data_IF_491838111235
#
_entry.id   IF_491838111235
#
_cell.length_a   1.000
_cell.length_b   1.000
_cell.length_c   1.000
_cell.angle_alpha   90.00
_cell.angle_beta   90.00
_cell.angle_gamma   90.00
#
_symmetry.space_group_name_H-M   'P 1'
#
loop_
_entity.id
_entity.type
_entity.pdbx_description
1 polymer ?
#
# COMPACT_ATOMS: atom_id res chain seq x y z
N UNK A 1 7.08 -4.83 20.02
CA UNK A 1 5.89 -5.29 19.31
C UNK A 1 5.31 -4.35 18.48
N UNK A 2 5.21 -4.40 17.32
CA UNK A 2 5.04 -3.43 16.03
C UNK A 2 3.04 -3.93 16.08
N UNK A 3 2.07 -2.81 16.64
CA UNK A 3 0.48 -2.53 16.43
C UNK A 3 0.51 -1.62 15.86
N UNK A 4 -0.43 -1.95 14.80
CA UNK A 4 -1.46 -1.51 14.04
C UNK A 4 -2.35 -1.10 13.63
N UNK A 5 -3.09 -0.68 13.52
CA UNK A 5 -4.97 -0.65 13.05
C UNK A 5 -4.89 -1.32 11.95
N UNK A 6 -5.71 -2.32 11.60
CA UNK A 6 -5.58 -2.77 10.02
C UNK A 6 -7.17 -3.04 9.63
N UNK A 7 -6.89 -1.94 8.51
CA UNK A 7 -8.38 -2.00 7.48
C UNK A 7 -9.25 -3.51 7.17
N UNK A 8 -7.33 -3.94 6.08
CA UNK A 8 -7.59 -5.36 5.70
C UNK A 8 -6.26 -5.55 5.58
N UNK A 9 -6.60 -6.75 4.96
CA UNK A 9 -5.03 -7.59 4.33
C UNK A 9 -5.43 -8.41 3.31
N UNK A 10 -4.23 -8.19 2.24
CA UNK A 10 -4.71 -8.25 0.82
C UNK A 10 -3.23 -9.72 0.90
N UNK A 11 -3.75 -10.35 1.05
CA UNK A 11 -2.67 -11.83 0.52
C UNK A 11 -2.13 -12.16 -0.39
N UNK A 12 -0.66 -11.97 -0.57
CA UNK A 12 0.45 -12.45 -1.67
C UNK A 12 0.57 -13.71 -1.64
N UNK A 13 0.04 -14.74 -2.37
CA UNK A 13 0.32 -16.10 -2.59
C UNK A 13 0.84 -15.73 -3.92
N UNK A 14 2.37 -15.29 -4.00
CA UNK A 14 3.57 -15.43 -5.07
C UNK A 14 4.52 -15.94 -4.67
N UNK A 15 4.77 -17.46 -5.69
CA UNK A 15 5.76 -18.41 -5.56
C UNK A 15 6.52 -17.42 -6.50
N UNK A 16 6.62 -16.42 -7.01
CA UNK A 16 7.57 -15.31 -7.41
C UNK A 16 8.84 -15.65 -7.13
N UNK A 17 9.93 -16.34 -8.21
CA UNK A 17 11.35 -15.58 -7.18
C UNK A 17 12.04 -15.42 -8.29
N UNK A 18 11.52 -14.14 -9.60
CA UNK A 18 12.28 -13.24 -9.62
C UNK A 18 11.82 -11.63 -9.40
N UNK A 19 12.77 -10.83 -9.14
CA UNK A 19 12.63 -9.65 -8.25
C UNK A 19 11.83 -9.07 -9.08
N UNK A 20 11.57 -8.81 -10.45
CA UNK A 20 10.59 -7.77 -11.17
C UNK A 20 9.43 -7.89 -11.28
N UNK A 21 8.92 -9.41 -11.51
CA UNK A 21 7.46 -9.82 -11.37
C UNK A 21 7.22 -9.76 -10.07
N UNK A 22 8.12 -10.46 -8.65
CA UNK A 22 7.73 -9.29 -6.88
C UNK A 22 7.25 -8.16 -7.03
N UNK A 23 8.15 -7.55 -7.58
CA UNK A 23 8.03 -5.64 -7.53
C UNK A 23 6.21 -5.49 -8.03
N UNK A 24 6.16 -6.05 -9.57
CA UNK A 24 4.90 -5.73 -10.34
C UNK A 24 3.79 -6.23 -9.64
N UNK A 25 3.76 -7.65 -9.02
CA UNK A 25 3.16 -8.73 -8.29
C UNK A 25 2.69 -7.22 -7.05
N UNK A 26 3.38 -6.62 -5.93
CA UNK A 26 3.61 -5.75 -4.92
C UNK A 26 3.06 -4.73 -5.40
N UNK A 27 3.51 -3.94 -6.48
CA UNK A 27 2.79 -2.69 -7.23
C UNK A 27 0.95 -2.74 -7.48
N UNK A 28 1.05 -3.96 -8.24
CA UNK A 28 -0.34 -4.24 -8.36
C UNK A 28 -1.32 -4.73 -7.34
N UNK A 29 -0.68 -5.31 -6.26
CA UNK A 29 -1.66 -5.42 -4.86
C UNK A 29 -1.70 -3.82 -4.34
N UNK A 30 -0.95 -3.01 -4.03
CA UNK A 30 -0.98 -1.63 -3.62
C UNK A 30 -1.85 -1.07 -4.73
N UNK A 31 -2.08 -0.94 -5.83
CA UNK A 31 -2.90 -0.56 -6.67
C UNK A 31 -4.22 -1.08 -7.07
N UNK A 32 -4.51 -2.05 -5.81
CA UNK A 32 -5.76 -2.62 -6.07
C UNK A 32 -7.28 -1.78 -5.32
N UNK A 33 -8.26 -2.03 -6.12
CA UNK A 33 -9.55 -0.55 -5.98
C UNK A 33 -9.52 -0.91 -3.92
N UNK A 34 -10.18 -0.08 -3.96
CA UNK A 34 -10.78 -0.04 -2.55
C UNK A 34 -9.47 0.94 -1.93
N UNK A 35 -8.20 1.52 -2.17
CA UNK A 35 -7.37 1.28 -1.22
C UNK A 35 -8.12 3.35 -1.21
N UNK A 36 -7.60 3.18 -0.13
CA UNK A 36 -7.66 4.87 0.28
C UNK A 36 -7.28 6.38 -0.74
N UNK A 37 -9.10 6.81 -1.25
CA UNK A 37 -8.43 7.55 -2.79
C UNK A 37 -7.11 8.68 -1.64
N UNK A 38 -6.01 9.29 -2.05
CA UNK A 38 -5.52 10.57 -2.23
C UNK A 38 -5.53 11.38 -2.56
N UNK A 39 -6.34 11.59 -3.25
CA UNK A 39 -7.32 12.79 -4.17
C UNK A 39 -8.32 13.42 -3.54
N UNK A 40 -9.03 12.56 -2.69
CA UNK A 40 -10.12 12.43 -1.66
C UNK A 40 -9.86 12.81 -0.27
N UNK A 41 -9.30 13.71 0.43
CA UNK A 41 -9.42 13.60 2.13
C UNK A 41 -10.42 13.43 2.57
N UNK A 42 -10.17 11.74 3.36
CA UNK A 42 -10.72 11.46 4.11
C UNK A 42 -11.58 11.72 5.68
N UNK A 43 -12.42 11.52 6.00
CA UNK A 43 -12.61 12.01 7.62
C UNK A 43 -12.01 10.91 8.60
N UNK A 44 -11.23 10.21 8.18
CA UNK A 44 -10.44 9.15 9.04
C UNK A 44 -9.48 10.29 8.46
N UNK A 45 -9.14 11.42 9.89
CA UNK A 45 -8.79 12.92 10.22
C UNK A 45 -7.16 12.60 10.49
N UNK A 46 -6.25 11.52 10.16
CA UNK A 46 -4.50 11.39 10.45
C UNK A 46 -4.24 10.30 9.22
N UNK A 47 -4.85 9.75 8.33
CA UNK A 47 -4.93 8.99 7.53
C UNK A 47 -3.63 9.50 6.11
N UNK A 48 -2.37 9.71 6.01
CA UNK A 48 -1.93 9.29 4.86
C UNK A 48 -2.03 7.63 4.91
N UNK A 49 -1.42 7.48 3.75
CA UNK A 49 -2.08 6.11 2.94
C UNK A 49 -1.03 5.04 3.26
N UNK A 50 -0.76 5.01 4.45
CA UNK A 50 -0.29 4.26 5.14
C UNK A 50 -0.53 2.43 4.56
N UNK A 51 0.66 1.65 4.64
CA UNK A 51 0.73 0.31 4.19
C UNK A 51 1.64 -0.54 5.10
N UNK A 52 1.58 -1.19 5.24
CA UNK A 52 2.59 -2.58 5.51
C UNK A 52 2.86 -3.56 4.89
N UNK A 53 4.13 -4.02 4.11
CA UNK A 53 4.20 -4.97 3.52
C UNK A 53 4.89 -5.92 4.73
N UNK A 54 4.16 -7.03 4.74
CA UNK A 54 4.30 -8.29 5.66
C UNK A 54 5.08 -9.58 4.51
N UNK A 55 6.67 -9.11 4.12
CA UNK A 55 7.39 -9.50 3.51
C UNK A 55 7.75 -10.73 3.50
N UNK A 56 7.95 -12.05 2.91
CA UNK A 56 8.55 -13.31 3.67
C UNK A 56 9.88 -13.07 3.72
N UNK A 57 10.56 -13.92 4.15
CA UNK A 57 12.01 -14.22 3.66
C UNK A 57 12.77 -14.73 2.64
N UNK A 58 12.05 -15.49 2.01
CA UNK A 58 12.43 -16.00 0.72
C UNK A 58 12.12 -14.24 -0.43
N UNK A 59 11.15 -13.79 -0.59
CA UNK A 59 10.79 -12.55 -1.36
C UNK A 59 12.08 -11.15 -0.66
N UNK A 60 12.26 -11.30 0.34
CA UNK A 60 13.54 -10.25 0.90
C UNK A 60 14.60 -10.66 0.62
N UNK A 61 14.79 -11.74 0.36
CA UNK A 61 16.57 -12.82 -0.03
C UNK A 61 16.54 -12.13 -1.78
N UNK A 62 15.66 -12.74 -2.54
CA UNK A 62 15.36 -12.51 -4.01
C UNK A 62 15.69 -10.44 -4.26
N UNK A 63 14.98 -10.01 -3.92
CA UNK A 63 15.12 -8.69 -4.13
C UNK A 63 16.26 -8.41 -3.69
N UNK A 64 17.15 -8.75 -2.46
CA UNK A 64 18.42 -8.26 -2.40
C UNK A 64 19.61 -8.77 -2.62
N UNK A 65 19.48 -10.02 -3.46
CA UNK A 65 20.13 -10.56 -4.47
C UNK A 65 20.16 -10.09 -5.44
N UNK A 66 19.21 -9.51 -6.25
CA UNK A 66 19.07 -8.60 -7.35
C UNK A 66 19.22 -6.82 -6.89
N UNK A 67 19.72 -6.70 -5.86
CA UNK A 67 20.53 -5.23 -5.34
C UNK A 67 19.30 -4.75 -4.85
N UNK A 68 18.49 -5.04 -4.86
CA UNK A 68 17.10 -4.29 -3.93
C UNK A 68 17.23 -3.81 -2.27
N UNK A 69 17.62 -2.22 -2.43
CA UNK A 69 17.44 -1.90 -0.98
C UNK A 69 15.75 -1.73 -0.51
N UNK A 70 14.77 -1.32 0.63
CA UNK A 70 14.00 -1.26 1.21
C UNK A 70 13.07 0.12 0.33
N UNK A 71 14.41 0.79 0.15
CA UNK A 71 14.17 2.69 -0.21
C UNK A 71 14.36 2.03 -1.65
N UNK A 72 14.53 1.44 -3.03
CA UNK A 72 14.25 1.03 -3.88
C UNK A 72 12.97 0.18 -4.07
N UNK A 73 12.55 -0.16 -3.19
CA UNK A 73 11.24 -1.05 -3.13
C UNK A 73 10.07 -0.55 -3.29
N UNK A 74 10.47 0.42 -2.08
CA UNK A 74 9.38 1.82 -2.33
C UNK A 74 8.86 2.55 -3.06
N UNK A 75 10.08 2.94 -3.31
CA UNK A 75 10.14 4.35 -5.11
C UNK A 75 9.28 3.30 -6.18
N UNK A 76 9.94 2.12 -6.60
CA UNK A 76 9.48 1.54 -7.16
C UNK A 76 7.62 1.01 -7.17
N UNK A 77 7.37 0.86 -5.88
CA UNK A 77 5.81 0.72 -6.09
C UNK A 77 4.95 1.78 -6.04
N UNK A 78 5.74 3.10 -5.59
CA UNK A 78 4.55 4.41 -5.69
C UNK A 78 4.89 5.04 -6.72
N UNK A 79 5.58 4.49 -7.83
CA UNK A 79 5.85 4.67 -9.29
C UNK A 79 5.01 4.17 -9.93
N UNK A 80 4.77 2.80 -9.57
CA UNK A 80 4.34 1.97 -10.21
C UNK A 80 2.40 1.25 -9.73
N UNK A 81 2.07 1.66 -8.85
CA UNK A 81 1.15 1.48 -7.93
C UNK A 81 0.26 2.28 -8.69
N UNK A 82 -1.00 2.17 -9.63
CA UNK A 82 -1.72 2.96 -10.09
C UNK A 82 -3.02 2.54 -10.68
N UNK A 83 -3.61 2.84 -10.40
CA UNK A 83 -5.42 2.63 -10.57
C UNK A 83 -5.99 3.94 -11.37
N UNK A 84 -6.67 3.39 -12.99
CA UNK A 84 -7.61 3.97 -13.72
C UNK A 84 -8.68 5.02 -12.54
N UNK A 85 -8.80 6.49 -12.91
CA UNK A 85 -9.29 7.29 -11.86
C UNK A 85 -11.04 6.48 -12.19
N UNK A 86 -11.43 6.30 -12.69
CA UNK A 86 -12.68 5.31 -13.09
C UNK A 86 -13.04 4.61 -11.89
N UNK A 87 -12.04 3.64 -11.51
CA UNK A 87 -12.22 2.99 -10.08
C UNK A 87 -12.01 3.85 -9.00
N UNK A 88 -11.15 4.04 -8.96
CA UNK A 88 -10.77 5.39 -7.76
C UNK A 88 -12.37 5.79 -7.52
N UNK A 89 -13.09 6.21 -8.48
CA UNK A 89 -14.27 7.12 -8.35
C UNK A 89 -15.48 6.28 -7.78
N UNK A 90 -15.28 5.17 -8.22
CA UNK A 90 -16.00 3.82 -8.11
C UNK A 90 -15.95 3.08 -6.85
N UNK A 91 -15.17 3.08 -6.39
CA UNK A 91 -14.68 2.81 -4.61
C UNK A 91 -14.87 3.62 -3.77
N UNK A 92 -15.27 5.24 -3.69
CA UNK A 92 -15.84 6.11 -2.87
C UNK A 92 -16.95 5.60 -1.94
N UNK A 93 -16.13 6.26 -0.51
CA UNK A 93 -17.27 5.17 0.49
C UNK A 93 -18.13 6.18 0.64
N UNK A 94 -18.25 6.99 0.35
CA UNK A 94 -19.83 8.65 0.10
C UNK A 94 -20.00 8.51 -1.09
N UNK A 95 -21.15 8.86 -1.59
CA UNK A 95 -21.67 9.45 -2.30
C UNK A 95 -21.02 11.00 -3.08
N UNK A 96 -21.40 10.57 -4.76
CA UNK A 96 -20.59 11.41 -5.24
C UNK A 96 -21.24 12.68 -5.02
N UNK A 97 -22.47 12.98 -4.51
CA UNK A 97 -23.11 14.53 -4.53
C UNK A 97 -22.58 14.76 -3.24
N UNK A 98 -22.20 13.94 -2.30
CA UNK A 98 -21.75 14.32 -0.85
C UNK A 98 -20.46 15.32 -0.61
N UNK A 99 -19.45 15.04 -1.98
CA UNK A 99 -18.29 15.41 -2.32
C UNK A 99 -18.45 16.77 -2.01
N UNK A 100 -17.42 17.64 -1.60
CA UNK A 100 -17.12 18.65 -1.19
C UNK A 100 -16.77 20.01 -2.46
N UNK A 101 -17.88 21.09 -3.15
CA UNK A 101 -17.62 21.64 -4.66
C UNK A 101 -15.91 21.50 -4.60
N UNK A 102 -15.14 22.01 -4.04
CA UNK A 102 -13.80 21.47 -4.38
C UNK A 102 -12.94 20.67 -4.81
N UNK A 103 -13.44 19.68 -4.66
CA UNK A 103 -13.27 18.15 -5.24
C UNK A 103 -14.01 17.56 -6.42
N UNK A 104 -14.85 18.55 -6.66
CA UNK A 104 -15.67 17.98 -7.99
C UNK A 104 -15.18 17.97 -9.41
N UNK A 105 -14.03 19.10 -9.58
CA UNK A 105 -12.95 19.02 -10.48
C UNK A 105 -12.54 17.58 -11.33
N UNK A 106 -12.67 16.76 -9.71
CA UNK A 106 -12.00 14.93 -10.66
C UNK A 106 -12.80 14.03 -11.34
N UNK A 107 -14.59 14.69 -11.30
CA UNK A 107 -14.85 13.89 -12.32
C UNK A 107 -14.94 15.24 -13.75
N UNK A 108 -14.43 15.52 -14.03
CA UNK A 108 -14.16 16.61 -15.04
C UNK A 108 -12.54 15.76 -15.89
N UNK A 109 -11.83 15.34 -15.22
CA UNK A 109 -10.87 14.37 -15.62
C UNK A 109 -11.49 13.22 -16.34
N UNK A 110 -10.36 12.95 -17.88
CA UNK A 110 -10.37 11.75 -18.19
C UNK A 110 -10.70 10.52 -17.65
N UNK A 111 -11.39 9.58 -17.22
CA UNK A 111 -11.75 8.74 -16.70
C UNK A 111 -10.62 6.98 -16.40
N UNK A 112 -9.56 7.49 -17.51
CA UNK A 112 -8.54 6.59 -17.65
C UNK A 112 -7.54 6.85 -16.94
N UNK A 113 -7.32 8.41 -16.70
CA UNK A 113 -5.65 9.08 -16.28
C UNK A 113 -5.87 7.71 -15.38
N UNK A 114 -4.45 8.10 -15.11
CA UNK A 114 -3.71 6.91 -14.26
C UNK A 114 -3.10 7.73 -12.99
N UNK A 115 -3.76 7.09 -11.73
CA UNK A 115 -3.75 7.68 -10.21
C UNK A 115 -3.14 6.73 -9.73
N UNK A 116 -2.14 7.62 -9.09
CA UNK A 116 -0.85 6.60 -8.20
C UNK A 116 -1.77 6.64 -6.85
N UNK A 117 -1.76 5.33 -5.96
CA UNK A 117 -2.60 5.22 -4.63
C UNK A 117 -1.84 4.84 -3.61
N UNK A 118 -0.59 5.25 -4.26
CA UNK A 118 0.38 5.20 -3.04
C UNK A 118 1.65 6.27 -3.56
N UNK A 119 0.78 7.82 -3.36
CA UNK A 119 2.03 8.82 -4.01
C UNK A 119 3.19 9.21 -3.31
N UNK A 120 3.62 8.44 -2.16
CA UNK A 120 4.72 9.07 -1.36
C UNK A 120 5.19 6.98 -0.96
N UNK A 121 6.21 6.96 -1.45
CA UNK A 121 7.03 5.92 -0.75
C UNK A 121 6.99 5.77 0.87
N UNK A 122 7.19 6.85 1.29
CA UNK A 122 7.57 6.91 2.88
C UNK A 122 6.19 6.17 3.06
N UNK A 123 5.15 6.50 2.94
CA UNK A 123 3.90 5.98 3.78
C UNK A 123 3.55 4.33 3.53
N UNK A 124 4.79 3.79 3.19
CA UNK A 124 4.86 1.81 2.89
C UNK A 124 6.11 1.40 3.80
N UNK A 125 5.43 0.97 4.74
CA UNK A 125 6.81 0.10 6.01
C UNK A 125 6.92 -0.97 5.48
N UNK A 126 8.15 -1.54 5.89
CA UNK A 126 8.47 -3.07 5.24
C UNK A 126 8.90 -3.72 6.29
N UNK A 127 8.09 -5.10 6.74
CA UNK A 127 8.94 -5.88 7.72
C UNK A 127 8.82 -7.13 7.11
N UNK A 128 10.22 -8.01 7.30
CA UNK A 128 10.27 -9.13 6.77
C UNK A 128 10.16 -10.08 7.91
N UNK A 129 9.19 -10.99 7.67
CA UNK A 129 8.16 -11.97 8.50
C UNK A 129 7.60 -12.96 7.99
N UNK A 130 7.34 -14.34 9.11
CA UNK A 130 6.95 -15.50 8.53
C UNK A 130 8.33 -16.30 8.35
N UNK A 131 7.74 -17.19 7.39
CA UNK A 131 9.07 -18.48 7.04
C UNK A 131 9.21 -18.83 5.22
N UNK A 132 10.13 -19.55 4.88
CA UNK A 132 10.65 -19.66 3.95
C UNK A 132 9.66 -20.37 2.82
N UNK A 133 8.47 -19.89 2.43
CA UNK A 133 7.34 -20.32 1.66
C UNK A 133 6.47 -18.94 0.87
N UNK A 134 7.53 -19.00 0.75
CA UNK A 134 6.77 -16.82 -0.29
C UNK A 134 5.23 -16.46 0.01
N UNK A 135 5.22 -16.71 1.30
CA UNK A 135 3.46 -16.39 1.35
C UNK A 135 3.55 -14.50 2.54
N UNK A 136 3.07 -13.94 1.49
CA UNK A 136 3.41 -12.27 1.72
C UNK A 136 2.22 -11.94 2.03
N UNK A 137 2.21 -10.20 2.82
CA UNK A 137 0.78 -9.51 2.86
C UNK A 137 0.89 -8.45 2.73
N UNK A 138 0.26 -7.83 2.07
CA UNK A 138 -0.17 -6.02 1.41
C UNK A 138 -1.52 -5.91 2.97
N UNK A 139 -0.98 -5.40 3.81
CA UNK A 139 -1.69 -4.54 4.97
C UNK A 139 -2.14 -3.23 4.82
N UNK A 140 -3.47 -3.24 4.83
CA UNK A 140 -3.94 -1.50 4.54
C UNK A 140 -4.30 -1.23 5.90
N UNK A 141 -3.90 0.41 6.17
CA UNK A 141 -3.73 0.39 7.76
C UNK A 141 -4.94 1.11 7.82
N UNK A 142 -5.83 1.58 9.28
CA UNK A 142 -6.74 2.44 9.47
C UNK A 142 -5.74 3.19 10.91
N UNK A 143 -6.03 4.64 10.63
CA UNK A 143 -5.61 5.49 11.85
C UNK A 143 -4.12 5.75 12.05
N UNK A 144 -4.04 6.79 13.12
CA UNK A 144 -2.58 7.44 12.80
C UNK A 144 -1.48 6.68 12.55
N UNK A 145 -0.42 7.15 12.53
CA UNK A 145 1.01 6.64 12.27
C UNK A 145 1.29 5.63 13.01
N UNK A 146 1.71 4.83 12.54
CA UNK A 146 2.11 3.55 13.40
C UNK A 146 3.45 3.65 14.25
N UNK A 147 3.08 3.69 15.28
CA UNK A 147 3.94 3.72 16.46
C UNK A 147 4.37 1.74 16.68
N UNK A 148 6.22 1.99 16.37
CA UNK A 148 6.68 0.88 17.36
C UNK A 148 7.18 1.06 18.31
N UNK A 149 7.17 -0.10 19.23
CA UNK A 149 7.29 -0.22 20.80
C UNK A 149 8.22 -1.29 20.29
N UNK A 150 9.34 -1.01 21.06
CA UNK A 150 9.95 -2.54 21.87
C UNK A 150 9.47 -2.72 23.17
N UNK A 151 9.23 -4.06 23.10
CA UNK A 151 8.60 -4.49 24.45
C UNK A 151 10.18 -5.07 25.42
N UNK A 152 9.95 -4.20 25.87
CA UNK A 152 11.37 -4.85 26.91
C UNK A 152 10.83 -6.51 27.71
N UNK A 153 11.77 -6.93 27.42
CA UNK A 153 11.29 -8.21 28.55
C UNK A 153 11.73 -8.10 29.89
N UNK A 154 10.37 -8.73 30.56
CA UNK A 154 10.46 -8.85 32.37
C UNK A 154 11.75 -8.95 32.59
N UNK A 155 12.63 -8.36 33.46
CA UNK A 155 13.89 -8.80 34.05
C UNK A 155 13.83 -9.96 34.75
#
# INVERSE_FOLDING_TARGET
VTIFGVNDVIHMGSYQRDAEQLLMAWASRAAAAGHTNPLIPSRFEFDENHAVMLMSPDHARNLDQDGHTKKSVREFISGAAKTPLKYMVASLPTSVDSLPANLKWIFEMDPETQISTVPDPDTIEIVVVGGPTGKSDWVRLSGAPTITKVIEEPA
#
